data_IF_489952835547
#
_entry.id   IF_489952835547
#
_cell.length_a   1.000
_cell.length_b   1.000
_cell.length_c   1.000
_cell.angle_alpha   90.00
_cell.angle_beta   90.00
_cell.angle_gamma   90.00
#
_symmetry.space_group_name_H-M   'P 1'
#
loop_
_entity.id
_entity.type
_entity.pdbx_description
1 polymer ?
#
# COMPACT_ATOMS: atom_id res chain seq x y z
N UNK A 1 -72.41 13.37 -6.51
CA UNK A 1 -72.54 12.28 -5.61
C UNK A 1 -71.33 11.60 -7.14
N UNK A 2 -70.54 11.09 -6.37
CA UNK A 2 -69.75 10.11 -6.65
C UNK A 2 -68.40 10.32 -7.99
N UNK A 3 -67.22 10.54 -7.35
CA UNK A 3 -66.14 9.97 -7.80
C UNK A 3 -64.77 9.82 -6.66
N UNK A 4 -64.79 9.04 -5.90
CA UNK A 4 -64.05 8.57 -5.00
C UNK A 4 -63.14 7.20 -5.15
N UNK A 5 -63.72 6.23 -6.04
CA UNK A 5 -63.00 4.53 -6.12
C UNK A 5 -61.76 4.44 -6.61
N UNK A 6 -61.34 5.45 -7.64
CA UNK A 6 -60.51 5.45 -8.67
C UNK A 6 -58.90 5.36 -7.64
N UNK A 7 -58.92 6.50 -6.75
CA UNK A 7 -57.55 7.09 -5.75
C UNK A 7 -57.26 5.91 -5.08
N UNK A 8 -58.12 4.76 -4.12
CA UNK A 8 -57.90 3.95 -3.29
C UNK A 8 -57.01 2.83 -4.00
N UNK A 9 -58.01 2.41 -5.46
CA UNK A 9 -56.75 1.55 -6.11
C UNK A 9 -55.69 1.26 -6.75
N UNK A 10 -55.54 2.61 -6.89
CA UNK A 10 -54.49 3.29 -7.73
C UNK A 10 -53.03 3.38 -6.22
N UNK A 11 -53.45 3.74 -4.97
CA UNK A 11 -52.26 4.56 -4.27
C UNK A 11 -51.93 2.37 -3.67
N UNK A 12 -53.21 2.00 -3.55
CA UNK A 12 -52.71 0.24 -3.32
C UNK A 12 -51.99 -0.31 -4.11
N UNK A 13 -52.01 0.16 -5.38
CA UNK A 13 -51.44 -0.83 -6.45
C UNK A 13 -49.82 -0.02 -6.46
N UNK A 14 -49.77 1.20 -6.62
CA UNK A 14 -48.36 1.98 -6.39
C UNK A 14 -47.47 1.42 -4.77
N UNK A 15 -48.62 1.07 -3.70
CA UNK A 15 -47.53 0.96 -2.66
C UNK A 15 -47.08 -0.65 -2.59
N UNK A 16 -48.05 -1.58 -3.60
CA UNK A 16 -47.15 -2.77 -3.46
C UNK A 16 -46.48 -3.11 -4.57
N UNK A 17 -46.40 -1.88 -5.40
CA UNK A 17 -45.65 -2.39 -6.36
C UNK A 17 -44.21 -1.36 -5.86
N UNK A 18 -43.77 -0.38 -4.83
CA UNK A 18 -43.01 -0.28 -4.10
C UNK A 18 -43.00 -1.01 -3.35
N UNK A 19 -43.19 -1.77 -2.29
CA UNK A 19 -43.17 -2.79 -1.76
C UNK A 19 -42.26 -4.14 -1.98
N UNK A 20 -42.67 -4.68 -3.40
CA UNK A 20 -41.86 -5.78 -4.55
C UNK A 20 -40.43 -5.24 -5.02
N UNK A 21 -40.56 -3.72 -5.51
CA UNK A 21 -39.43 -3.19 -5.76
C UNK A 21 -38.30 -3.24 -4.58
N UNK A 22 -39.07 -2.42 -3.44
CA UNK A 22 -38.06 -2.44 -2.30
C UNK A 22 -37.53 -3.95 -1.79
N UNK A 23 -38.48 -4.74 -1.73
CA UNK A 23 -38.16 -6.25 -1.55
C UNK A 23 -36.85 -6.88 -2.72
N UNK A 24 -37.40 -6.69 -3.66
CA UNK A 24 -36.39 -7.20 -4.98
C UNK A 24 -35.07 -6.60 -4.83
N UNK A 25 -34.62 -5.29 -4.27
CA UNK A 25 -33.36 -4.48 -4.46
C UNK A 25 -32.72 -5.24 -3.39
N UNK A 26 -33.61 -5.63 -2.16
CA UNK A 26 -33.54 -5.84 -0.43
C UNK A 26 -32.28 -7.77 -1.25
N UNK A 27 -33.66 -8.42 -1.75
CA UNK A 27 -33.08 -9.51 -1.82
C UNK A 27 -31.52 -9.41 -3.28
N UNK A 28 -31.56 -8.45 -3.66
CA UNK A 28 -30.55 -8.22 -5.16
C UNK A 28 -29.00 -8.39 -4.01
N UNK A 29 -29.52 -6.79 -2.73
CA UNK A 29 -28.06 -6.32 -1.99
C UNK A 29 -27.79 -7.30 -1.34
N UNK A 30 -28.47 -7.89 -0.57
CA UNK A 30 -28.15 -8.96 0.77
C UNK A 30 -28.99 -10.60 0.75
N UNK A 31 -29.17 -10.94 -0.47
CA UNK A 31 -29.02 -12.10 -0.67
C UNK A 31 -27.74 -12.59 -2.31
N UNK A 32 -28.24 -11.94 -3.23
CA UNK A 32 -28.15 -12.53 -4.55
C UNK A 32 -26.33 -11.72 -4.84
N UNK A 33 -26.02 -10.29 -4.71
CA UNK A 33 -24.72 -10.21 -4.69
C UNK A 33 -23.52 -10.79 -4.07
N UNK A 34 -24.27 -11.00 -2.51
CA UNK A 34 -22.65 -11.39 -1.23
C UNK A 34 -22.66 -12.75 -1.99
N UNK A 35 -23.44 -13.42 -2.48
CA UNK A 35 -23.16 -14.70 -3.44
C UNK A 35 -22.38 -14.81 -4.57
N UNK A 36 -23.01 -14.02 -5.57
CA UNK A 36 -21.82 -13.37 -6.49
C UNK A 36 -20.26 -13.21 -6.04
N UNK A 37 -20.61 -12.53 -5.04
CA UNK A 37 -19.32 -11.64 -4.53
C UNK A 37 -18.25 -13.43 -3.88
N UNK A 38 -18.99 -13.92 -3.20
CA UNK A 38 -18.51 -15.26 -2.65
C UNK A 38 -17.67 -16.18 -3.47
N UNK A 39 -18.44 -16.32 -4.80
CA UNK A 39 -17.98 -17.30 -5.89
C UNK A 39 -16.90 -17.09 -6.84
N UNK A 40 -17.00 -15.15 -6.66
CA UNK A 40 -16.42 -14.67 -7.96
C UNK A 40 -14.95 -14.21 -7.43
N UNK A 41 -13.46 -15.31 -7.79
CA UNK A 41 -12.56 -14.72 -7.29
C UNK A 41 -12.21 -13.48 -8.04
N UNK A 42 -12.38 -13.72 -9.45
CA UNK A 42 -12.27 -12.29 -10.78
C UNK A 42 -12.78 -10.79 -9.74
N UNK A 43 -13.70 -10.80 -8.92
CA UNK A 43 -14.57 -9.43 -8.35
C UNK A 43 -13.67 -9.31 -7.08
N UNK A 44 -13.34 -10.99 -6.07
CA UNK A 44 -12.44 -10.15 -5.06
C UNK A 44 -11.11 -9.86 -5.29
N UNK A 45 -10.66 -10.05 -6.55
CA UNK A 45 -9.19 -10.06 -6.87
C UNK A 45 -9.43 -7.69 -6.80
N UNK A 46 -10.52 -7.62 -7.67
CA UNK A 46 -10.73 -6.36 -8.05
C UNK A 46 -11.11 -5.31 -6.97
N UNK A 47 -11.39 -5.65 -6.06
CA UNK A 47 -11.77 -5.19 -4.85
C UNK A 47 -10.86 -5.11 -3.99
N UNK A 48 -10.01 -5.78 -3.89
CA UNK A 48 -8.56 -5.62 -2.95
C UNK A 48 -8.03 -5.17 -3.65
N UNK A 49 -7.43 -5.57 -4.94
CA UNK A 49 -6.13 -4.34 -5.59
C UNK A 49 -6.76 -3.21 -6.24
N UNK A 50 -7.80 -3.22 -6.46
CA UNK A 50 -8.23 -1.66 -7.36
C UNK A 50 -7.64 -0.95 -8.18
N UNK A 51 -6.83 -1.92 -9.16
CA UNK A 51 -6.01 -1.77 -10.13
C UNK A 51 -6.75 -0.90 -11.70
N UNK A 52 -8.02 -1.04 -11.14
CA UNK A 52 -8.70 -0.24 -12.60
C UNK A 52 -9.15 1.82 -12.04
N UNK A 53 -8.70 1.62 -10.82
CA UNK A 53 -8.34 2.99 -10.09
C UNK A 53 -7.39 3.45 -10.78
N UNK A 54 -7.75 5.17 -11.83
CA UNK A 54 -6.28 5.12 -12.38
C UNK A 54 -6.64 6.59 -11.78
N UNK A 55 -5.45 7.08 -11.37
CA UNK A 55 -5.34 8.63 -10.62
C UNK A 55 -3.88 8.68 -10.98
N UNK A 56 -3.52 10.27 -11.63
CA UNK A 56 -3.79 10.63 -12.75
C UNK A 56 -4.72 9.64 -13.73
N UNK A 57 -5.52 10.12 -14.66
CA UNK A 57 -5.82 9.75 -15.54
C UNK A 57 -5.13 9.01 -17.15
N UNK A 58 -4.65 10.09 -17.33
CA UNK A 58 -3.41 10.01 -18.20
C UNK A 58 -1.97 10.56 -17.63
N UNK A 59 -1.02 9.46 -17.68
CA UNK A 59 0.65 9.85 -17.05
C UNK A 59 1.12 9.61 -18.19
N UNK A 60 2.05 10.39 -18.80
CA UNK A 60 3.86 10.20 -19.60
C UNK A 60 4.48 9.55 -18.80
N UNK A 61 4.78 8.09 -18.11
CA UNK A 61 5.41 7.18 -17.10
C UNK A 61 6.66 7.57 -17.75
N UNK A 62 7.04 7.79 -19.42
CA UNK A 62 8.65 8.13 -19.50
C UNK A 62 8.94 9.80 -19.13
N UNK A 63 8.26 10.54 -19.34
CA UNK A 63 8.30 11.89 -18.31
C UNK A 63 8.15 12.55 -17.29
N UNK A 64 8.61 12.02 -16.19
CA UNK A 64 8.14 12.44 -15.11
C UNK A 64 8.24 13.89 -14.22
N UNK A 65 9.26 14.19 -15.31
CA UNK A 65 9.49 15.97 -15.03
C UNK A 65 8.53 16.59 -15.30
N UNK A 66 7.40 16.16 -16.61
CA UNK A 66 6.40 17.08 -17.16
C UNK A 66 4.90 16.73 -15.58
N UNK A 67 5.23 15.94 -14.53
CA UNK A 67 4.45 16.21 -13.33
C UNK A 67 5.06 16.51 -12.06
N UNK A 68 6.62 17.31 -12.73
CA UNK A 68 6.99 18.18 -11.69
C UNK A 68 8.16 17.34 -10.84
N UNK A 69 7.92 16.45 -10.74
CA UNK A 69 9.22 15.46 -10.47
C UNK A 69 10.95 15.24 -11.37
N UNK A 70 11.77 16.24 -10.57
CA UNK A 70 12.65 16.43 -11.26
C UNK A 70 13.89 15.80 -10.72
N UNK A 71 14.82 15.41 -11.69
CA UNK A 71 15.88 14.59 -11.06
C UNK A 71 15.03 12.63 -11.54
N UNK A 72 14.21 12.81 -11.85
CA UNK A 72 13.67 11.52 -12.01
C UNK A 72 13.82 10.23 -13.28
N UNK A 73 13.71 9.29 -13.67
CA UNK A 73 13.97 8.44 -14.94
C UNK A 73 13.20 7.59 -14.58
N UNK A 74 12.36 7.49 -15.94
CA UNK A 74 11.59 6.03 -16.17
C UNK A 74 12.65 4.83 -16.44
N UNK A 75 12.32 3.50 -16.09
CA UNK A 75 12.92 2.67 -16.67
C UNK A 75 12.01 1.31 -16.11
N UNK A 76 12.41 0.28 -16.92
CA UNK A 76 11.83 -1.42 -16.47
C UNK A 76 12.85 -2.08 -15.79
N UNK A 77 11.94 -3.08 -15.08
CA UNK A 77 12.54 -4.07 -14.92
C UNK A 77 12.23 -5.28 -14.87
N UNK A 78 12.71 -6.41 -15.52
CA UNK A 78 12.00 -7.62 -15.61
C UNK A 78 12.12 -8.49 -14.96
N UNK A 79 10.97 -9.39 -14.36
CA UNK A 79 11.33 -10.09 -12.97
C UNK A 79 11.91 -11.12 -13.64
N UNK A 80 12.16 -12.67 -13.05
CA UNK A 80 12.39 -14.04 -12.94
C UNK A 80 11.17 -14.74 -13.64
N UNK A 81 9.77 -14.09 -13.47
CA UNK A 81 8.81 -14.30 -14.30
C UNK A 81 8.78 -13.80 -15.61
N UNK A 82 9.38 -13.04 -16.44
CA UNK A 82 9.42 -12.07 -17.28
C UNK A 82 8.34 -11.16 -17.06
N UNK A 83 7.83 -10.52 -16.23
CA UNK A 83 7.04 -9.46 -15.47
C UNK A 83 7.82 -8.60 -15.79
N UNK A 84 7.21 -7.14 -17.01
CA UNK A 84 7.98 -5.82 -17.00
C UNK A 84 7.43 -4.88 -16.17
N UNK A 85 8.21 -4.31 -15.43
CA UNK A 85 7.77 -4.03 -14.23
C UNK A 85 8.03 -2.03 -14.53
N UNK A 86 7.07 -1.31 -14.63
CA UNK A 86 7.56 0.14 -14.67
C UNK A 86 8.22 0.77 -12.94
N UNK A 87 8.90 1.49 -13.34
CA UNK A 87 9.60 2.03 -12.15
C UNK A 87 9.83 3.27 -12.42
N UNK A 88 10.63 4.43 -11.61
CA UNK A 88 11.09 5.48 -11.65
C UNK A 88 12.12 5.33 -10.37
N UNK A 89 13.42 5.95 -11.12
CA UNK A 89 14.29 6.28 -9.68
C UNK A 89 14.54 8.20 -9.41
N UNK A 90 14.29 8.41 -8.77
CA UNK A 90 14.40 9.54 -8.31
C UNK A 90 15.83 10.18 -7.39
N UNK A 91 16.64 11.05 -7.98
CA UNK A 91 18.05 11.49 -7.50
C UNK A 91 17.66 12.35 -6.22
N UNK A 92 18.31 11.63 -5.34
CA UNK A 92 18.53 13.07 -4.47
C UNK A 92 19.21 14.54 -4.76
N UNK A 93 18.24 15.58 -3.83
CA UNK A 93 18.50 17.11 -4.00
C UNK A 93 19.96 17.13 -4.33
N UNK A 94 20.95 16.84 -3.49
CA UNK A 94 22.34 17.16 -3.80
C UNK A 94 23.02 16.61 -5.26
N UNK A 95 22.21 15.56 -5.90
CA UNK A 95 22.87 15.01 -7.14
C UNK A 95 22.04 16.21 -8.19
N UNK A 96 20.90 16.74 -8.06
CA UNK A 96 20.41 17.95 -9.16
C UNK A 96 21.33 19.01 -9.44
N UNK A 97 22.21 19.54 -8.57
CA UNK A 97 22.69 20.50 -8.95
C UNK A 97 24.45 20.51 -9.34
N UNK A 98 24.54 19.18 -9.65
CA UNK A 98 25.72 18.75 -10.02
C UNK A 98 25.87 18.08 -11.41
N UNK A 99 24.91 18.59 -12.11
CA UNK A 99 24.42 18.02 -13.90
C UNK A 99 24.53 16.80 -14.28
N UNK A 100 24.15 16.15 -13.61
CA UNK A 100 24.06 14.44 -13.87
C UNK A 100 23.55 14.55 -15.23
N UNK A 101 24.11 13.88 -16.67
CA UNK A 101 23.74 13.62 -17.35
C UNK A 101 22.66 12.81 -17.24
N UNK A 102 21.29 13.01 -17.98
CA UNK A 102 19.77 12.16 -18.51
C UNK A 102 20.17 11.12 -19.22
N UNK A 103 21.16 10.43 -18.79
CA UNK A 103 21.20 9.18 -19.22
C UNK A 103 21.20 7.71 -18.37
N UNK A 104 20.63 6.52 -18.92
CA UNK A 104 20.21 5.70 -17.68
C UNK A 104 21.56 5.04 -16.95
N UNK A 105 23.32 4.82 -17.52
CA UNK A 105 24.65 4.73 -16.87
C UNK A 105 24.56 6.06 -15.74
N UNK A 106 24.13 7.36 -15.80
CA UNK A 106 24.62 8.22 -14.80
C UNK A 106 23.99 7.92 -13.64
N UNK A 107 22.45 7.22 -14.06
CA UNK A 107 21.37 7.37 -13.17
C UNK A 107 21.90 5.72 -12.53
N UNK A 108 22.55 4.86 -13.26
CA UNK A 108 22.56 3.59 -12.90
C UNK A 108 24.12 3.98 -11.90
N UNK A 109 24.91 4.28 -12.32
CA UNK A 109 26.32 5.13 -11.25
C UNK A 109 25.88 5.93 -10.14
N UNK A 110 25.15 6.98 -9.94
CA UNK A 110 24.55 7.18 -9.06
C UNK A 110 23.95 6.50 -8.11
N UNK A 111 23.37 5.42 -8.53
CA UNK A 111 22.36 4.26 -7.64
C UNK A 111 24.13 3.27 -7.06
N UNK A 112 24.54 3.27 -7.90
CA UNK A 112 25.94 1.79 -7.48
C UNK A 112 26.54 2.15 -6.60
N UNK A 113 27.05 4.27 -6.38
CA UNK A 113 27.66 4.78 -5.86
C UNK A 113 27.30 5.88 -4.72
N UNK A 114 25.61 5.42 -4.21
CA UNK A 114 24.81 6.42 -3.66
C UNK A 114 25.64 6.37 -2.30
N UNK A 115 25.91 7.41 -1.67
CA UNK A 115 26.14 7.46 -0.24
C UNK A 115 25.25 7.78 1.09
N UNK A 116 24.13 8.29 -0.09
CA UNK A 116 22.69 8.49 0.84
C UNK A 116 21.60 7.78 0.92
N UNK A 117 20.86 7.77 1.91
CA UNK A 117 20.05 6.69 1.99
C UNK A 117 19.33 6.64 0.71
N UNK A 118 18.91 5.16 0.27
CA UNK A 118 17.86 4.31 -0.82
C UNK A 118 16.40 4.02 -0.40
N UNK A 119 15.68 4.81 -0.70
CA UNK A 119 14.22 3.95 -0.26
C UNK A 119 13.19 3.30 -1.30
N UNK A 120 12.96 2.38 -0.93
CA UNK A 120 12.06 1.23 -1.98
C UNK A 120 10.64 1.89 -1.79
N UNK A 121 9.66 2.35 -2.19
CA UNK A 121 8.51 2.68 -1.95
C UNK A 121 7.47 1.81 -2.54
N UNK A 122 6.69 0.63 -1.76
CA UNK A 122 5.51 0.11 -2.32
C UNK A 122 4.58 0.32 -2.11
N UNK A 123 3.85 0.64 -3.01
CA UNK A 123 2.55 0.87 -3.27
C UNK A 123 0.96 0.56 -2.54
N UNK A 124 0.04 1.53 -2.49
CA UNK A 124 -1.16 0.58 -1.94
C UNK A 124 -1.89 0.06 -3.24
N UNK A 125 -3.63 -0.10 -3.04
CA UNK A 125 -4.29 -0.89 -3.66
C UNK A 125 -4.71 -0.28 -4.72
N UNK A 126 -4.79 0.94 -5.11
CA UNK A 126 -4.86 1.98 -6.52
C UNK A 126 -4.31 2.99 -6.80
N UNK A 127 -4.44 3.53 -8.14
CA UNK A 127 -3.68 4.68 -8.57
C UNK A 127 -2.50 4.10 -8.99
N UNK A 128 -1.37 4.81 -9.06
CA UNK A 128 0.14 4.36 -10.10
C UNK A 128 0.94 4.84 -9.36
N UNK A 129 2.32 5.31 -9.70
CA UNK A 129 3.52 5.78 -9.06
C UNK A 129 3.34 7.38 -9.28
N UNK A 130 2.45 7.64 -10.05
CA UNK A 130 2.30 9.10 -10.16
C UNK A 130 1.38 9.58 -9.01
N UNK A 131 0.53 8.83 -8.43
CA UNK A 131 -0.31 9.51 -7.81
C UNK A 131 -0.05 10.48 -6.74
N UNK A 132 -0.95 11.46 -6.78
CA UNK A 132 -0.21 13.10 -6.09
C UNK A 132 0.10 13.31 -4.82
N UNK A 133 -0.54 11.99 -3.70
CA UNK A 133 0.57 11.84 -2.90
C UNK A 133 1.51 11.13 -2.73
N UNK A 134 1.90 10.20 -3.32
CA UNK A 134 3.20 9.58 -3.36
C UNK A 134 3.73 10.45 -4.38
N UNK A 135 3.81 11.48 -4.72
CA UNK A 135 4.52 12.39 -5.34
C UNK A 135 5.05 13.33 -4.85
N UNK A 136 4.30 13.77 -3.71
CA UNK A 136 4.76 14.59 -2.70
C UNK A 136 5.10 14.06 -1.18
N UNK A 137 5.14 13.11 -1.10
CA UNK A 137 6.06 12.30 -0.46
C UNK A 137 7.57 11.98 -1.12
N UNK A 138 7.98 11.78 -2.34
CA UNK A 138 9.14 11.58 -3.48
C UNK A 138 9.50 12.60 -3.24
N UNK A 139 9.31 13.63 -3.50
CA UNK A 139 9.71 15.39 -3.00
C UNK A 139 9.79 15.85 -1.83
N UNK A 140 9.38 14.81 -0.71
CA UNK A 140 10.22 14.92 0.47
C UNK A 140 10.93 14.31 0.71
N UNK A 141 11.09 13.18 0.41
CA UNK A 141 12.57 11.68 0.24
C UNK A 141 13.65 13.14 -0.57
N UNK A 142 13.30 13.29 -1.61
CA UNK A 142 14.14 14.49 -2.63
C UNK A 142 15.41 15.35 -1.87
N UNK A 143 14.06 15.92 -0.83
CA UNK A 143 14.49 16.99 -0.35
C UNK A 143 15.09 17.07 1.11
N UNK A 144 14.95 15.69 1.24
CA UNK A 144 15.63 15.13 2.57
C UNK A 144 17.31 14.37 1.91
N UNK A 145 17.51 14.78 0.96
CA UNK A 145 18.41 14.81 0.00
C UNK A 145 18.72 12.76 0.20
N UNK A 146 17.64 11.72 -0.24
CA UNK A 146 17.60 10.68 -0.17
C UNK A 146 17.16 10.10 -1.81
N UNK A 147 17.85 8.89 -2.14
CA UNK A 147 17.41 8.01 -3.35
C UNK A 147 15.84 7.79 -3.51
N UNK A 148 15.42 7.51 -4.12
CA UNK A 148 13.90 7.16 -4.20
C UNK A 148 14.06 5.84 -5.29
N UNK A 149 13.72 5.13 -5.22
CA UNK A 149 12.88 3.96 -6.47
C UNK A 149 11.50 3.27 -6.00
N UNK A 150 10.56 3.66 -6.77
CA UNK A 150 9.43 3.35 -6.75
C UNK A 150 8.82 2.48 -8.30
N UNK A 151 8.00 1.88 -8.20
CA UNK A 151 7.32 1.26 -9.01
C UNK A 151 6.20 0.69 -9.06
N UNK A 152 5.32 0.38 -10.07
CA UNK A 152 4.40 -0.08 -10.19
C UNK A 152 4.18 -1.40 -10.03
N UNK A 153 3.55 -2.19 -9.47
CA UNK A 153 2.80 -3.45 -9.68
C UNK A 153 2.28 -4.35 -10.58
N UNK A 154 2.48 -5.48 -11.55
CA UNK A 154 1.69 -6.23 -12.45
C UNK A 154 0.38 -5.88 -12.75
N UNK A 155 0.20 -5.48 -13.76
CA UNK A 155 -1.47 -4.78 -13.60
C UNK A 155 -1.68 -3.22 -13.46
N UNK A 156 -0.29 -2.79 -12.77
CA UNK A 156 -0.55 -1.18 -12.56
C UNK A 156 0.35 -0.21 -13.11
N UNK A 157 -0.43 0.86 -13.86
CA UNK A 157 0.83 2.00 -14.16
C UNK A 157 0.75 1.68 -15.33
N UNK A 158 1.78 1.29 -15.86
CA UNK A 158 2.65 0.99 -17.63
C UNK A 158 3.22 -0.22 -17.72
N UNK A 159 3.26 -1.64 -16.00
CA UNK A 159 3.32 -2.42 -16.00
C UNK A 159 2.54 -3.70 -16.63
N UNK A 160 3.62 -4.68 -16.68
CA UNK A 160 2.74 -5.63 -18.07
C UNK A 160 1.57 -5.94 -16.70
N UNK A 161 0.57 -6.34 -18.35
CA UNK A 161 -1.41 -6.76 -17.99
C UNK A 161 -0.95 -8.44 -17.53
N UNK A 162 -0.70 -8.37 -16.16
CA UNK A 162 -0.71 -10.16 -16.02
C UNK A 162 -1.70 -10.69 -15.11
N UNK A 163 -1.92 -11.93 -14.02
CA UNK A 163 -2.79 -11.62 -13.50
C UNK A 163 -2.13 -11.43 -11.96
N UNK A 164 -2.92 -10.66 -11.07
CA UNK A 164 -3.41 -9.93 -9.96
C UNK A 164 -2.80 -11.29 -8.76
N UNK A 165 -1.85 -11.83 -8.34
CA UNK A 165 -2.20 -12.45 -7.06
C UNK A 165 -1.39 -12.02 -5.86
N UNK A 166 -1.55 -12.36 -4.80
CA UNK A 166 -0.71 -12.01 -3.67
C UNK A 166 0.65 -12.23 -3.99
N UNK A 167 0.52 -13.71 -4.28
CA UNK A 167 2.31 -14.07 -4.69
C UNK A 167 2.64 -13.69 -5.37
N UNK A 168 1.76 -13.55 -6.67
CA UNK A 168 2.81 -12.64 -7.53
C UNK A 168 3.41 -11.33 -7.29
N UNK A 169 2.70 -10.49 -6.80
CA UNK A 169 2.86 -8.92 -6.36
C UNK A 169 3.83 -9.56 -5.73
N UNK A 170 3.99 -10.21 -3.88
CA UNK A 170 5.13 -10.09 -3.23
C UNK A 170 6.45 -10.60 -4.41
N UNK A 171 6.45 -11.77 -4.97
CA UNK A 171 7.66 -11.88 -5.69
C UNK A 171 7.98 -10.98 -6.45
N UNK A 172 7.68 -10.21 -7.47
CA UNK A 172 7.44 -8.97 -8.07
C UNK A 172 8.53 -7.92 -7.06
N UNK A 173 7.69 -8.07 -6.21
CA UNK A 173 8.48 -6.77 -5.04
C UNK A 173 9.63 -7.10 -4.73
N UNK A 174 9.73 -8.72 -4.13
CA UNK A 174 10.80 -9.16 -3.55
C UNK A 174 12.18 -9.25 -4.72
N UNK A 175 11.86 -9.57 -6.17
CA UNK A 175 12.72 -9.31 -7.10
C UNK A 175 13.22 -7.92 -6.92
N UNK A 176 12.16 -6.71 -6.73
CA UNK A 176 12.84 -5.18 -7.13
C UNK A 176 13.56 -5.06 -5.75
N UNK A 177 13.28 -5.48 -4.42
CA UNK A 177 14.30 -5.41 -3.67
C UNK A 177 15.66 -5.50 -3.65
N UNK A 178 16.13 -6.64 -4.00
CA UNK A 178 16.94 -7.67 -4.18
C UNK A 178 17.85 -6.95 -5.68
N UNK A 179 16.69 -6.32 -6.26
CA UNK A 179 18.25 -5.66 -7.48
C UNK A 179 18.26 -4.34 -6.73
N UNK A 180 17.40 -3.72 -6.06
CA UNK A 180 18.23 -2.45 -5.59
C UNK A 180 18.93 -2.60 -4.23
N UNK A 181 19.08 -3.75 -3.48
CA UNK A 181 19.85 -3.70 -2.54
C UNK A 181 21.15 -4.38 -3.54
N UNK A 182 21.50 -5.42 -4.46
CA UNK A 182 22.37 -5.42 -5.21
C UNK A 182 23.13 -4.67 -5.97
N UNK A 183 21.65 -3.29 -6.51
CA UNK A 183 23.01 -2.49 -7.10
C UNK A 183 22.90 -1.15 -6.57
N UNK A 184 22.61 -1.19 -5.31
CA UNK A 184 23.90 -0.24 -4.03
C UNK A 184 24.57 -0.84 -3.27
N UNK A 185 24.68 -2.57 -3.41
CA UNK A 185 25.49 -2.76 -2.74
C UNK A 185 26.56 -2.50 -1.41
N UNK A 186 25.63 -2.46 -0.60
CA UNK A 186 26.34 -2.01 0.71
C UNK A 186 27.10 -0.58 0.93
N UNK A 187 26.73 0.53 0.08
CA UNK A 187 27.32 1.41 -0.17
C UNK A 187 26.66 3.02 0.24
N UNK A 188 25.41 2.62 0.43
CA UNK A 188 24.40 3.45 1.19
C UNK A 188 23.20 2.31 2.34
N UNK A 189 22.66 2.83 2.94
CA UNK A 189 21.61 2.22 3.74
C UNK A 189 20.47 1.88 2.92
N UNK A 190 20.01 1.28 2.64
CA UNK A 190 18.33 0.80 1.69
C UNK A 190 17.00 0.72 3.12
N UNK A 191 16.51 1.12 2.75
CA UNK A 191 15.01 1.38 3.56
C UNK A 191 13.86 0.74 2.77
N UNK A 192 12.83 0.16 3.18
CA UNK A 192 11.37 0.01 2.53
C UNK A 192 10.51 0.81 3.22
N UNK A 193 9.76 1.52 2.40
CA UNK A 193 8.49 2.43 2.90
C UNK A 193 6.95 1.41 1.91
N UNK A 194 6.42 0.77 2.75
CA UNK A 194 4.90 -0.03 2.33
C UNK A 194 4.01 1.31 3.19
N UNK A 195 2.73 1.88 2.37
CA UNK A 195 2.02 2.20 2.19
C UNK A 195 0.34 1.62 1.85
N UNK A 196 -0.32 1.64 3.03
CA UNK A 196 -1.30 0.56 3.08
C UNK A 196 -1.38 -0.88 2.07
N UNK A 197 -2.38 -1.03 1.15
CA UNK A 197 -1.61 -2.31 0.95
C UNK A 197 0.06 -2.84 0.69
N UNK A 198 1.03 -1.43 0.62
CA UNK A 198 1.95 -1.64 0.18
C UNK A 198 2.98 -2.32 1.57
N UNK A 199 1.85 -2.04 3.04
CA UNK A 199 3.01 -2.69 4.15
C UNK A 199 2.45 -4.03 4.33
N UNK A 200 1.22 -4.73 3.68
CA UNK A 200 1.39 -5.99 3.82
C UNK A 200 2.13 -7.09 2.72
N UNK A 201 2.54 -6.05 1.67
CA UNK A 201 3.47 -6.53 0.30
C UNK A 201 4.70 -6.51 0.92
N UNK A 202 5.29 -5.12 1.76
CA UNK A 202 6.71 -5.06 2.21
C UNK A 202 6.53 -6.05 3.52
N UNK A 203 5.85 -6.75 4.24
CA UNK A 203 6.31 -7.29 5.69
C UNK A 203 6.62 -8.53 5.00
N UNK A 204 5.18 -9.35 3.50
CA UNK A 204 5.38 -10.57 3.18
C UNK A 204 6.84 -10.76 2.94
N UNK A 205 7.33 -9.54 1.65
CA UNK A 205 8.81 -9.51 1.23
C UNK A 205 9.57 -9.97 2.13
N UNK A 206 9.83 -9.37 3.58
CA UNK A 206 10.75 -8.84 4.06
C UNK A 206 11.11 -10.77 4.93
N UNK A 207 9.90 -11.22 5.53
CA UNK A 207 9.45 -12.69 5.94
C UNK A 207 10.40 -13.57 4.93
N UNK A 208 9.95 -13.14 3.53
CA UNK A 208 10.94 -13.91 2.23
C UNK A 208 11.86 -14.25 2.57
N UNK A 209 12.74 -12.64 2.89
CA UNK A 209 14.06 -12.58 2.06
C UNK A 209 14.91 -12.82 3.84
N UNK A 210 14.27 -12.88 5.06
CA UNK A 210 14.68 -12.92 6.21
C UNK A 210 15.50 -14.82 5.85
N UNK A 211 14.39 -15.29 5.57
CA UNK A 211 14.59 -16.88 5.54
C UNK A 211 15.77 -17.19 4.83
N UNK A 212 16.58 -16.14 3.94
CA UNK A 212 17.67 -16.09 3.19
C UNK A 212 18.64 -14.82 3.79
N UNK A 213 18.49 -14.76 5.10
CA UNK A 213 19.28 -13.60 5.66
C UNK A 213 20.23 -12.49 5.19
N UNK A 214 18.77 -12.11 4.18
CA UNK A 214 18.49 -10.42 3.59
C UNK A 214 18.18 -9.97 4.26
N UNK A 215 18.05 -8.57 5.08
CA UNK A 215 17.21 -7.33 5.49
C UNK A 215 17.80 -6.20 5.01
N UNK A 216 16.73 -5.21 4.82
CA UNK A 216 17.12 -3.93 4.38
C UNK A 216 17.92 -3.05 6.12
N UNK A 217 18.03 -2.00 5.75
CA UNK A 217 18.95 -1.60 7.33
C UNK A 217 16.87 -0.47 8.06
N UNK A 218 15.88 -0.96 7.58
CA UNK A 218 14.80 -0.36 7.90
C UNK A 218 13.39 -0.03 7.15
N UNK A 219 12.40 -0.61 8.25
CA UNK A 219 11.00 -0.72 7.45
C UNK A 219 10.09 0.41 7.94
N UNK A 220 9.50 1.02 7.15
CA UNK A 220 8.52 1.91 7.12
C UNK A 220 6.94 1.60 6.76
N UNK A 221 6.23 1.70 7.48
CA UNK A 221 4.92 0.59 7.43
C UNK A 221 3.68 2.35 7.69
N UNK A 222 3.35 2.89 6.49
CA UNK A 222 2.41 3.63 6.11
C UNK A 222 1.22 3.41 6.42
N UNK A 223 0.25 3.28 7.20
CA UNK A 223 -1.48 2.87 7.55
C UNK A 223 -1.61 1.68 6.84
N UNK A 224 -0.40 1.14 8.13
CA UNK A 224 -0.77 -0.49 8.47
C UNK A 224 -2.01 -1.30 8.66
N UNK A 225 -1.79 -2.39 8.05
CA UNK A 225 -3.17 -3.11 8.73
C UNK A 225 -2.70 -4.36 9.06
N UNK A 226 -3.30 -5.35 10.28
CA UNK A 226 -2.84 -6.87 10.40
C UNK A 226 -3.05 -7.77 9.29
N UNK A 227 -4.44 -7.73 9.38
CA UNK A 227 -4.04 -9.02 7.83
C UNK A 227 -5.41 -8.26 7.09
N UNK A 228 -5.49 -8.76 5.72
CA UNK A 228 -6.70 -8.64 4.92
C UNK A 228 -8.23 -9.13 5.73
N UNK A 229 -8.33 -9.87 6.54
CA UNK A 229 -9.32 -10.50 7.15
C UNK A 229 -9.90 -9.42 8.25
N UNK A 230 -9.01 -8.91 9.09
CA UNK A 230 -8.93 -8.10 9.95
C UNK A 230 -9.60 -6.66 9.07
N UNK A 231 -8.47 -5.84 8.21
CA UNK A 231 -9.40 -4.75 7.51
C UNK A 231 -10.35 -4.98 7.27
N UNK A 232 -10.98 -6.19 6.15
CA UNK A 232 -12.27 -6.73 5.35
C UNK A 232 -13.28 -6.15 7.06
N UNK A 233 -13.21 -7.12 7.94
CA UNK A 233 -13.78 -6.89 9.01
C UNK A 233 -14.53 -5.67 9.71
N UNK A 234 -13.32 -4.89 10.04
CA UNK A 234 -12.82 -3.43 10.69
C UNK A 234 -13.67 -2.53 9.75
N UNK A 235 -12.86 -2.51 8.48
CA UNK A 235 -13.64 -1.39 7.45
C UNK A 235 -14.73 -0.64 7.49
N UNK A 236 -14.91 0.61 6.96
CA UNK A 236 -16.22 1.30 8.14
C UNK A 236 -17.02 0.74 6.81
N UNK A 237 -17.05 0.16 5.82
CA UNK A 237 -18.66 0.01 5.47
C UNK A 237 -18.94 -1.19 5.78
N UNK A 238 -17.81 -2.28 6.02
CA UNK A 238 -18.36 -3.70 6.85
C UNK A 238 -18.75 -3.72 8.06
N UNK A 239 -18.92 -2.40 8.76
CA UNK A 239 -19.82 -2.11 10.29
C UNK A 239 -21.58 -2.51 9.78
N UNK A 240 -21.46 -2.12 8.78
CA UNK A 240 -23.44 -2.34 8.27
C UNK A 240 -23.49 -3.94 8.11
N UNK A 241 -22.73 -4.60 7.89
CA UNK A 241 -23.20 -6.25 7.92
C UNK A 241 -21.98 -7.01 8.48
N UNK A 242 -21.03 -6.76 9.31
CA UNK A 242 -20.35 -7.56 10.06
C UNK A 242 -20.67 -8.61 10.91
N UNK A 243 -22.45 -7.88 11.60
CA UNK A 243 -22.62 -8.79 12.81
C UNK A 243 -23.54 -9.71 11.76
N UNK A 244 -23.95 -9.98 10.60
CA UNK A 244 -24.55 -10.62 9.97
C UNK A 244 -24.69 -11.71 9.82
N UNK A 245 -24.90 -13.26 10.09
CA UNK A 245 -24.69 -14.73 10.40
C UNK A 245 -23.69 -15.21 9.16
N UNK A 246 -24.07 -14.70 7.45
CA UNK A 246 -23.42 -15.25 7.00
C UNK A 246 -22.23 -14.54 6.17
N UNK A 247 -21.95 -13.25 7.35
CA UNK A 247 -20.92 -12.15 6.51
C UNK A 247 -19.52 -12.97 6.44
N UNK A 248 -18.78 -12.98 7.42
CA UNK A 248 -17.42 -14.16 7.94
C UNK A 248 -17.75 -15.23 6.41
N UNK A 249 -18.66 -15.94 5.99
CA UNK A 249 -18.67 -16.74 4.85
C UNK A 249 -18.81 -16.58 3.94
N UNK A 250 -19.38 -15.30 3.51
CA UNK A 250 -19.28 -14.02 2.00
C UNK A 250 -18.06 -13.04 2.16
N UNK A 251 -17.65 -12.47 3.14
CA UNK A 251 -16.90 -11.36 2.58
C UNK A 251 -15.39 -12.15 2.61
N UNK A 252 -15.19 -12.65 4.17
CA UNK A 252 -13.77 -12.93 4.61
C UNK A 252 -13.33 -14.17 4.06
N UNK A 253 -14.03 -15.82 4.21
CA UNK A 253 -13.51 -17.13 3.79
C UNK A 253 -13.05 -16.80 2.20
N UNK A 254 -13.70 -15.99 1.33
CA UNK A 254 -13.35 -16.19 -0.36
C UNK A 254 -11.69 -15.77 -0.25
N UNK A 255 -11.40 -14.65 0.83
CA UNK A 255 -9.59 -13.92 0.38
C UNK A 255 -9.00 -14.75 1.18
N UNK A 256 -9.36 -15.64 1.81
CA UNK A 256 -8.79 -16.78 2.65
C UNK A 256 -8.71 -17.82 1.39
N UNK A 257 -9.08 -18.49 0.95
CA UNK A 257 -9.45 -19.85 -0.02
C UNK A 257 -8.38 -19.30 -1.10
N UNK A 258 -8.67 -17.93 -1.83
CA UNK A 258 -7.93 -17.46 -2.70
C UNK A 258 -6.15 -16.99 -2.49
N UNK A 259 -5.79 -17.29 -1.49
CA UNK A 259 -4.70 -16.89 -1.10
C UNK A 259 -4.57 -15.28 -1.15
N UNK A 260 -5.24 -14.45 -0.59
CA UNK A 260 -5.54 -13.13 -1.06
C UNK A 260 -5.31 -12.97 0.65
N UNK A 261 -4.51 -12.92 1.27
CA UNK A 261 -4.52 -12.98 2.73
C UNK A 261 -3.75 -12.02 3.62
N UNK A 262 -2.68 -11.47 3.07
CA UNK A 262 -1.35 -10.44 3.47
C UNK A 262 -1.59 -10.38 5.04
N UNK A 263 -1.32 -11.35 5.87
CA UNK A 263 -1.06 -11.71 6.87
C UNK A 263 0.35 -10.79 7.58
N UNK A 264 0.38 -9.89 7.97
CA UNK A 264 1.15 -8.80 8.31
C UNK A 264 1.47 -9.10 9.56
N UNK A 265 0.56 -9.48 10.87
CA UNK A 265 0.90 -10.06 11.67
C UNK A 265 1.26 -11.43 12.26
N UNK A 266 1.39 -11.94 11.03
CA UNK A 266 2.23 -13.27 10.88
C UNK A 266 3.98 -12.90 10.34
N UNK A 267 3.99 -12.11 9.06
CA UNK A 267 5.07 -12.10 8.74
C UNK A 267 6.01 -11.14 9.93
N UNK A 268 5.48 -10.14 10.07
CA UNK A 268 6.16 -8.96 11.22
C UNK A 268 7.20 -9.61 12.18
N UNK A 269 7.04 -10.88 12.77
CA UNK A 269 7.44 -11.69 13.54
C UNK A 269 8.77 -12.18 13.30
N UNK A 270 9.18 -12.21 12.05
CA UNK A 270 10.11 -12.69 11.25
C UNK A 270 11.27 -11.92 10.66
N UNK A 271 10.77 -10.49 10.77
CA UNK A 271 11.63 -9.45 10.17
C UNK A 271 12.46 -8.91 11.31
N UNK A 272 13.88 -8.56 11.01
CA UNK A 272 15.08 -8.76 11.77
C UNK A 272 15.38 -7.00 11.53
N UNK A 273 14.98 -6.37 10.90
CA UNK A 273 15.42 -5.12 10.64
C UNK A 273 14.37 -4.04 11.91
N UNK A 274 14.99 -2.63 12.10
CA UNK A 274 14.03 -2.12 12.85
C UNK A 274 12.99 -1.42 11.51
N UNK A 275 11.97 -1.27 12.80
CA UNK A 275 10.48 -1.01 11.95
C UNK A 275 9.51 0.17 12.83
N UNK A 276 9.19 1.23 11.79
CA UNK A 276 8.53 2.61 12.03
C UNK A 276 7.24 2.60 11.54
N UNK A 277 6.51 2.33 12.14
CA UNK A 277 4.94 2.58 12.18
C UNK A 277 4.35 3.83 12.39
N UNK A 278 3.50 4.20 11.05
CA UNK A 278 2.99 6.10 10.70
C UNK A 278 1.59 5.51 10.79
N UNK A 279 0.69 6.06 11.16
CA UNK A 279 -0.66 5.88 11.24
C UNK A 279 -1.28 7.86 11.61
N UNK A 280 -2.32 7.82 10.75
CA UNK A 280 -3.51 9.15 10.87
C UNK A 280 -4.26 8.80 11.95
N UNK A 281 -4.71 9.50 13.19
CA UNK A 281 -5.80 8.34 13.89
C UNK A 281 -7.73 9.21 13.34
N UNK A 282 -7.38 9.85 11.90
CA UNK A 282 -8.50 10.53 11.19
C UNK A 282 -8.09 9.84 9.93
N UNK A 283 -7.78 8.43 9.81
CA UNK A 283 -7.60 7.73 8.95
C UNK A 283 -9.23 6.95 8.38
N UNK A 284 -9.37 7.17 7.73
CA UNK A 284 -11.46 6.74 7.35
C UNK A 284 -11.15 5.77 6.76
N UNK A 285 -10.14 4.61 6.16
CA UNK A 285 -9.92 3.49 5.43
C UNK A 285 -9.79 2.56 6.58
N UNK A 286 -8.37 2.89 6.38
CA UNK A 286 -7.63 1.61 8.20
C UNK A 286 -7.88 2.21 9.01
N UNK A 287 -8.57 1.52 10.31
CA UNK A 287 -8.54 2.19 11.42
C UNK A 287 -7.11 2.35 12.19
N UNK A 288 -6.86 2.90 12.81
CA UNK A 288 -5.66 2.92 13.51
C UNK A 288 -5.27 1.44 14.04
N UNK A 289 -6.38 1.41 15.05
CA UNK A 289 -6.37 0.57 16.13
C UNK A 289 -5.63 -1.15 15.32
N UNK A 290 -5.88 -1.16 14.04
CA UNK A 290 -5.02 -2.50 13.49
C UNK A 290 -3.59 -2.34 13.48
N UNK A 291 -3.10 -1.01 13.18
CA UNK A 291 -1.65 -0.38 13.03
C UNK A 291 -1.37 -0.71 14.65
N UNK A 292 -2.20 -0.61 15.57
CA UNK A 292 -1.50 -0.40 16.99
C UNK A 292 -1.70 -2.19 17.57
N UNK A 293 -2.89 -2.92 16.55
CA UNK A 293 -2.76 -4.42 17.00
C UNK A 293 -1.46 -5.63 16.26
N UNK A 294 -0.99 -4.71 15.04
CA UNK A 294 -0.06 -5.30 14.63
C UNK A 294 1.35 -4.81 15.56
N UNK A 295 1.32 -3.05 15.80
CA UNK A 295 2.48 -3.16 16.53
C UNK A 295 2.86 -3.86 17.77
N UNK A 296 1.33 -4.10 18.30
CA UNK A 296 1.41 -5.55 19.36
C UNK A 296 1.92 -6.55 19.34
N UNK A 297 1.96 -6.96 18.23
CA UNK A 297 2.40 -8.27 17.91
C UNK A 297 3.36 -8.36 17.74
N UNK A 298 4.46 -7.42 16.98
CA UNK A 298 5.65 -7.09 16.72
C UNK A 298 6.29 -7.28 17.88
N UNK A 299 6.41 -6.33 18.99
CA UNK A 299 6.38 -5.90 20.28
C UNK A 299 6.56 -7.32 20.80
N UNK A 300 5.87 -8.06 21.31
CA UNK A 300 5.46 -9.40 21.81
C UNK A 300 6.37 -9.62 20.93
N UNK A 301 6.73 -10.45 19.72
CA UNK A 301 7.75 -10.89 19.03
C UNK A 301 8.99 -10.77 19.60
N UNK A 302 9.42 -9.37 19.39
CA UNK A 302 10.95 -8.87 19.88
C UNK A 302 11.19 -8.65 21.28
N UNK A 303 10.72 -9.34 22.23
CA UNK A 303 10.50 -9.98 23.83
C UNK A 303 10.56 -8.43 24.72
N UNK A 304 9.38 -7.26 23.86
CA UNK A 304 9.37 -5.90 24.42
C UNK A 304 10.61 -5.27 24.22
N UNK A 305 11.71 -5.34 23.01
CA UNK A 305 12.55 -4.79 22.52
C UNK A 305 12.30 -3.35 21.69
N UNK A 306 11.93 -2.23 22.45
CA UNK A 306 10.96 -1.38 21.83
C UNK A 306 12.12 -0.31 21.20
N UNK A 307 13.83 -1.07 21.16
CA UNK A 307 14.29 -0.27 19.94
C UNK A 307 14.50 -0.72 18.76
N UNK A 308 13.54 -1.80 18.45
CA UNK A 308 13.32 -2.56 17.11
C UNK A 308 12.50 -1.91 16.54
N UNK A 309 11.08 -1.53 17.74
CA UNK A 309 9.92 -1.06 16.46
C UNK A 309 9.44 0.18 17.31
N UNK A 310 9.00 1.11 16.27
CA UNK A 310 8.46 2.50 17.23
C UNK A 310 7.26 2.13 16.35
N UNK A 311 5.72 3.06 16.96
CA UNK A 311 4.97 3.60 16.35
C UNK A 311 4.74 5.22 16.54
N UNK A 312 4.39 5.86 15.61
CA UNK A 312 3.84 7.05 15.66
C UNK A 312 2.36 7.21 15.31
N UNK A 313 1.29 7.62 16.00
CA UNK A 313 0.31 8.19 15.95
C UNK A 313 0.31 9.52 15.44
N UNK A 314 -0.57 10.05 14.51
CA UNK A 314 -0.29 11.01 14.16
C UNK A 314 -1.92 11.73 14.46
N UNK A 315 -2.08 12.99 15.33
CA UNK A 315 -3.69 13.35 16.05
C UNK A 315 -4.27 13.57 14.84
N UNK A 316 -5.74 13.42 15.13
CA UNK A 316 -6.90 13.58 13.99
C UNK A 316 -7.20 15.25 13.88
N UNK A 317 -6.56 15.90 14.03
CA UNK A 317 -6.68 17.38 14.29
C UNK A 317 -5.93 17.82 12.60
N UNK A 318 -4.56 17.07 12.59
CA UNK A 318 -3.81 17.42 11.37
C UNK A 318 -4.71 17.21 9.98
N UNK A 319 -5.59 16.37 10.13
CA UNK A 319 -6.82 16.15 9.06
C UNK A 319 -5.69 15.52 7.97
N UNK A 320 -4.73 14.77 8.11
CA UNK A 320 -4.48 13.80 7.29
C UNK A 320 -4.79 12.31 6.09
N UNK A 321 -5.78 12.19 7.25
CA UNK A 321 -6.21 10.50 6.35
C UNK A 321 -5.74 9.55 5.95
N UNK A 322 -5.93 8.59 5.45
CA UNK A 322 -4.94 7.73 4.66
C UNK A 322 -3.81 8.02 4.05
N UNK A 323 -3.64 9.36 3.20
CA UNK A 323 -2.74 9.52 2.01
C UNK A 323 -1.55 10.12 2.56
N UNK A 324 -2.23 11.36 3.12
CA UNK A 324 -1.73 12.35 3.39
C UNK A 324 -0.29 12.41 4.55
N UNK A 325 0.36 11.76 5.07
CA UNK A 325 1.17 11.54 5.95
C UNK A 325 2.18 12.09 5.67
N UNK A 326 2.90 11.78 4.27
CA UNK A 326 3.75 13.36 4.06
C UNK A 326 3.36 14.64 4.05
N UNK A 327 2.60 15.21 4.66
CA UNK A 327 2.18 16.51 4.91
C UNK A 327 2.31 16.88 6.14
N UNK A 328 2.70 16.05 6.98
CA UNK A 328 2.89 16.40 8.58
C UNK A 328 3.93 16.86 8.82
N UNK A 329 3.99 18.05 9.22
CA UNK A 329 5.19 19.00 9.54
C UNK A 329 6.50 18.38 10.04
N UNK A 330 6.37 17.39 11.03
CA UNK A 330 7.23 16.75 12.02
C UNK A 330 7.93 15.08 10.92
N UNK A 331 7.02 14.62 10.10
CA UNK A 331 7.61 13.63 9.20
C UNK A 331 8.90 14.10 8.76
N UNK A 332 9.93 15.23 7.99
CA UNK A 332 10.87 14.87 8.13
C UNK A 332 11.64 14.53 9.03
N UNK A 333 11.80 14.99 9.96
CA UNK A 333 12.20 15.18 11.65
C UNK A 333 12.35 13.50 11.92
N UNK A 334 11.29 13.01 11.92
CA UNK A 334 10.81 11.37 12.08
C UNK A 334 11.91 10.73 11.31
N UNK A 335 11.87 10.97 10.31
CA UNK A 335 12.52 9.88 9.09
C UNK A 335 13.94 10.10 9.21
N UNK A 336 14.34 11.37 9.25
CA UNK A 336 15.82 11.79 9.92
C UNK A 336 16.43 10.63 11.03
N UNK A 337 15.74 10.89 11.98
CA UNK A 337 16.25 10.63 13.39
C UNK A 337 16.16 9.04 12.86
N UNK A 338 14.92 8.43 12.32
CA UNK A 338 15.28 7.08 12.44
C UNK A 338 16.04 6.32 11.24
N UNK A 339 16.37 6.88 10.29
CA UNK A 339 17.21 6.77 9.48
C UNK A 339 18.75 6.95 10.10
N UNK A 340 18.79 8.05 11.20
CA UNK A 340 20.54 8.04 11.94
C UNK A 340 20.41 6.83 12.73
N UNK A 341 19.83 6.86 13.75
CA UNK A 341 19.58 5.55 14.76
C UNK A 341 19.96 4.35 14.07
N UNK A 342 19.39 3.69 12.93
CA UNK A 342 19.37 2.58 12.65
C UNK A 342 20.71 2.19 11.66
N UNK A 343 21.22 3.62 10.84
CA UNK A 343 22.67 3.81 10.28
C UNK A 343 23.77 3.40 11.02
N UNK A 344 23.50 3.93 12.57
CA UNK A 344 24.72 4.23 12.98
C UNK A 344 24.83 2.83 14.56
N UNK A 345 24.01 2.14 14.61
CA UNK A 345 23.67 1.71 16.16
C UNK A 345 23.84 0.52 16.01
N UNK A 346 24.10 -0.86 15.05
CA UNK A 346 23.56 -2.22 14.85
C UNK A 346 25.36 -3.01 14.78
N UNK A 347 26.05 -1.99 15.25
CA UNK A 347 27.34 -2.92 15.31
C UNK A 347 27.67 -3.55 16.70
N UNK A 348 26.32 -3.48 17.88
CA UNK A 348 26.78 -4.01 18.89
C UNK A 348 25.86 -5.47 19.43
#
# INVERSE_FOLDING_TARGET
>A
MVYWLPKKRFVRRCLTWTMKTSMLIYLIIFGLLPIIFHYSYTLQKKILFLNFVHWPLKVEFSNPKSIGLEGARNFYLHTDQQVKLGAWQILPRSLLNNSIPATDEAYEAALSNAEQPVFLYMHGNSGNRASSHRLELYKLFQDLDYHVICFDYRSYGDSDVVELSEEGVVMDSKYVLEWVMKKVNGSAPVFVWGHSLGTGVSTHVLDLLAAENIQPTGLFLEAPFSSIQDELTEHPFAQIFKHLPWFHWIAVEPFYKNNLRFESDKHITKIDCPIMILHAEDDGVIPVFLAEKLYRVALDSFGNNTSRIEMIKIDSSYGLGHKYICRYKELPSIIRTFVAKTHGNWTE
#
